data_IF_431155496352
#
_entry.id   IF_431155496352
#
_cell.length_a   1.000
_cell.length_b   1.000
_cell.length_c   1.000
_cell.angle_alpha   90.00
_cell.angle_beta   90.00
_cell.angle_gamma   90.00
#
_symmetry.space_group_name_H-M   'P 1'
#
loop_
_entity.id
_entity.type
_entity.pdbx_description
1 polymer ?
#
# COMPACT_ATOMS: atom_id res chain seq x y z
N UNK A 1 -66.36 13.78 5.53
CA UNK A 1 -66.06 12.61 6.41
C UNK A 1 -65.05 11.79 6.60
N UNK A 2 -64.14 11.73 7.36
CA UNK A 2 -64.21 11.65 8.37
C UNK A 2 -62.79 12.49 9.07
N UNK A 3 -62.92 13.40 10.22
CA UNK A 3 -61.58 14.17 10.58
C UNK A 3 -61.44 12.87 11.78
N UNK A 4 -59.58 13.31 12.48
CA UNK A 4 -59.17 13.35 13.64
C UNK A 4 -57.88 13.74 13.20
N UNK A 5 -57.49 15.22 13.80
CA UNK A 5 -57.76 15.29 15.07
C UNK A 5 -56.63 15.05 16.48
N UNK A 6 -55.61 15.93 16.63
CA UNK A 6 -54.84 16.03 17.93
C UNK A 6 -53.27 15.00 18.23
N UNK A 7 -52.31 15.61 18.45
CA UNK A 7 -52.08 17.05 19.59
C UNK A 7 -50.84 17.34 19.54
N UNK A 8 -50.61 18.74 19.52
CA UNK A 8 -49.26 19.08 20.11
C UNK A 8 -49.11 19.50 21.47
N UNK A 9 -47.43 18.63 21.58
CA UNK A 9 -47.14 18.91 23.16
C UNK A 9 -45.22 19.88 22.83
N UNK A 10 -45.33 21.00 23.54
CA UNK A 10 -44.41 21.85 23.40
C UNK A 10 -43.67 21.87 25.22
N UNK A 11 -42.34 21.66 24.90
CA UNK A 11 -41.16 21.41 25.89
C UNK A 11 -39.74 22.06 25.89
N UNK A 12 -39.68 23.52 25.40
CA UNK A 12 -38.94 23.99 26.51
C UNK A 12 -37.38 23.16 27.20
N UNK A 13 -36.04 24.35 26.69
CA UNK A 13 -35.05 23.98 26.95
C UNK A 13 -34.19 23.43 27.85
N UNK A 14 -33.48 22.72 27.67
CA UNK A 14 -32.49 22.59 28.96
C UNK A 14 -30.87 22.48 28.35
N UNK A 15 -30.05 23.40 28.89
CA UNK A 15 -28.84 24.02 28.68
C UNK A 15 -28.13 23.47 29.97
N UNK A 16 -27.45 22.65 29.85
CA UNK A 16 -25.86 21.47 29.99
C UNK A 16 -25.36 20.92 29.57
N UNK A 17 -24.08 21.92 28.95
CA UNK A 17 -23.13 21.45 28.06
C UNK A 17 -22.07 22.25 28.15
N UNK A 18 -21.70 22.69 29.55
CA UNK A 18 -20.32 23.31 30.00
C UNK A 18 -20.13 22.45 31.42
N UNK A 19 -19.26 22.19 31.78
CA UNK A 19 -18.50 21.62 32.95
C UNK A 19 -18.05 20.24 33.11
N UNK A 20 -17.01 19.57 32.14
CA UNK A 20 -16.71 18.54 32.74
C UNK A 20 -15.00 18.30 32.43
N UNK A 21 -14.29 19.09 32.47
CA UNK A 21 -12.74 19.33 32.27
C UNK A 21 -12.00 20.55 33.44
N UNK A 22 -11.89 20.47 34.54
CA UNK A 22 -11.45 21.20 35.48
C UNK A 22 -11.59 20.23 36.85
N UNK A 23 -11.14 19.34 37.02
CA UNK A 23 -11.00 19.01 38.84
C UNK A 23 -10.25 17.51 38.82
N UNK A 24 -8.64 17.45 38.56
CA UNK A 24 -7.85 16.55 38.61
C UNK A 24 -6.53 17.50 39.21
N UNK A 25 -6.72 17.82 40.48
CA UNK A 25 -5.64 18.54 41.19
C UNK A 25 -5.85 18.93 42.25
N UNK A 26 -4.75 18.17 43.61
CA UNK A 26 -4.98 19.09 44.84
C UNK A 26 -6.04 18.12 45.89
N UNK A 27 -5.00 16.89 46.12
CA UNK A 27 -4.71 16.70 47.87
C UNK A 27 -3.99 15.52 47.96
N UNK A 28 -3.09 15.41 48.78
CA UNK A 28 -3.24 14.76 49.43
C UNK A 28 -1.55 15.55 50.25
N UNK A 29 -1.25 15.78 51.09
CA UNK A 29 -0.06 16.35 52.61
C UNK A 29 0.20 15.81 53.63
N UNK A 30 1.26 15.04 53.82
CA UNK A 30 1.84 14.72 55.33
C UNK A 30 1.15 13.25 55.98
N UNK A 31 2.21 12.24 56.48
CA UNK A 31 2.90 12.49 57.93
C UNK A 31 4.10 12.13 57.46
N UNK A 32 5.01 12.81 58.48
CA UNK A 32 6.58 12.59 59.02
C UNK A 32 7.33 11.37 58.81
N UNK A 33 8.06 10.81 58.38
CA UNK A 33 9.29 10.83 59.00
C UNK A 33 9.99 9.92 60.26
N UNK A 34 11.37 9.23 60.19
CA UNK A 34 12.38 9.15 60.86
C UNK A 34 13.32 8.32 60.32
N UNK A 35 14.68 8.67 60.10
CA UNK A 35 16.36 7.97 60.18
C UNK A 35 16.49 7.17 58.87
N UNK A 36 17.97 8.07 58.29
CA UNK A 36 19.11 7.38 58.59
C UNK A 36 20.21 6.57 57.65
N UNK A 37 21.15 6.73 56.94
CA UNK A 37 22.29 6.20 56.43
C UNK A 37 22.03 4.92 55.66
N UNK A 38 22.23 5.36 54.52
CA UNK A 38 23.75 4.39 53.22
C UNK A 38 23.49 5.53 52.48
N UNK A 39 23.87 6.43 52.43
CA UNK A 39 25.06 7.07 51.22
C UNK A 39 26.22 6.08 50.89
N UNK A 40 26.11 5.48 49.78
CA UNK A 40 27.78 5.11 49.36
C UNK A 40 27.17 3.64 48.16
N UNK A 41 26.88 4.02 46.84
CA UNK A 41 26.67 3.05 45.79
C UNK A 41 25.65 3.09 45.01
N UNK A 42 24.72 4.39 45.12
CA UNK A 42 24.18 4.64 43.26
C UNK A 42 24.48 5.98 43.09
N UNK A 43 25.75 6.18 42.48
CA UNK A 43 25.71 7.55 41.18
C UNK A 43 26.24 6.29 39.93
N UNK A 44 25.99 5.11 40.10
CA UNK A 44 26.09 4.37 38.52
C UNK A 44 24.50 4.32 37.80
N UNK A 45 23.54 4.88 38.58
CA UNK A 45 22.56 4.30 37.85
C UNK A 45 21.87 5.60 37.19
N UNK A 46 22.24 7.01 37.05
CA UNK A 46 22.43 7.89 36.23
C UNK A 46 22.83 7.96 34.80
N UNK A 47 23.27 7.01 34.21
CA UNK A 47 23.62 7.14 32.73
C UNK A 47 22.54 5.99 31.81
N UNK A 48 21.09 6.18 32.77
CA UNK A 48 19.87 5.52 31.54
C UNK A 48 19.40 6.62 31.58
N UNK A 49 19.14 7.73 31.17
CA UNK A 49 18.27 8.29 30.48
C UNK A 49 18.16 8.03 29.07
N UNK A 50 17.35 6.56 29.62
CA UNK A 50 16.33 6.08 28.23
C UNK A 50 15.35 7.04 27.69
N UNK A 51 15.81 8.00 26.88
CA UNK A 51 15.05 8.69 26.02
C UNK A 51 13.98 7.84 25.39
N UNK A 52 12.89 7.61 26.22
CA UNK A 52 11.84 6.89 26.35
C UNK A 52 10.99 8.01 25.19
N UNK A 53 11.66 7.68 23.57
CA UNK A 53 10.77 8.10 22.38
C UNK A 53 9.55 7.20 22.26
N UNK A 54 8.55 7.73 23.12
CA UNK A 54 6.99 7.17 22.99
C UNK A 54 6.83 7.03 21.65
N UNK A 55 6.81 6.14 20.77
CA UNK A 55 6.34 6.11 19.38
C UNK A 55 4.79 6.44 19.77
N UNK A 56 4.56 6.45 18.51
CA UNK A 56 2.40 6.40 18.71
C UNK A 56 1.69 6.09 17.04
N UNK A 57 0.93 5.48 16.97
CA UNK A 57 0.46 5.58 15.71
C UNK A 57 0.31 6.88 14.74
N UNK A 58 0.38 7.01 13.64
CA UNK A 58 0.31 8.33 12.46
C UNK A 58 -0.95 8.38 12.46
N UNK A 59 -1.31 9.69 12.82
CA UNK A 59 -2.77 10.08 12.91
C UNK A 59 -2.77 10.88 11.41
N UNK A 60 -3.17 10.26 10.03
CA UNK A 60 -3.88 10.92 8.98
C UNK A 60 -5.53 11.33 9.00
N UNK A 61 -5.48 12.21 8.66
CA UNK A 61 -7.02 12.83 8.35
C UNK A 61 -7.49 12.94 6.61
N UNK A 62 -8.22 12.53 5.93
CA UNK A 62 -8.53 12.97 4.72
C UNK A 62 -9.50 13.79 4.54
N UNK A 63 -9.41 14.44 3.62
CA UNK A 63 -10.17 16.01 3.44
C UNK A 63 -10.50 15.55 1.83
N UNK A 64 -12.36 15.58 1.86
CA UNK A 64 -12.21 15.31 0.49
C UNK A 64 -13.68 16.69 0.30
N UNK A 65 -13.60 17.44 -0.53
CA UNK A 65 -14.08 18.51 -1.07
C UNK A 65 -15.40 18.34 -2.14
N UNK A 66 -15.57 17.07 -2.52
CA UNK A 66 -16.43 16.37 -3.41
C UNK A 66 -17.12 15.84 -2.90
N UNK A 67 -17.42 15.74 -1.51
CA UNK A 67 -18.17 14.89 -0.51
C UNK A 67 -17.75 13.49 0.39
N UNK A 68 -18.51 12.94 0.43
CA UNK A 68 -18.74 11.49 1.08
C UNK A 68 -18.10 10.29 -0.64
N UNK A 69 -17.71 9.52 -0.42
CA UNK A 69 -17.48 8.28 -1.52
C UNK A 69 -19.15 7.20 -1.27
N UNK A 70 -19.22 6.82 -2.37
CA UNK A 70 -20.11 5.56 -1.77
C UNK A 70 -19.61 4.73 -0.98
N UNK A 71 -20.68 4.11 -0.54
CA UNK A 71 -20.11 3.94 1.02
C UNK A 71 -19.32 2.45 0.79
N UNK A 72 -18.85 1.53 0.46
CA UNK A 72 -18.04 0.72 0.09
C UNK A 72 -16.45 1.30 0.18
N UNK A 73 -16.42 2.43 -0.66
CA UNK A 73 -15.13 3.25 -0.86
C UNK A 73 -14.74 3.90 0.59
N UNK A 74 -15.91 4.62 0.69
CA UNK A 74 -15.66 5.06 2.38
C UNK A 74 -15.50 4.64 3.17
N UNK A 75 -15.65 3.04 3.24
CA UNK A 75 -15.32 2.38 4.28
C UNK A 75 -14.02 1.81 4.09
N UNK A 76 -13.89 1.23 3.10
CA UNK A 76 -12.63 1.33 2.63
C UNK A 76 -11.69 2.16 2.89
N UNK A 77 -11.81 3.31 3.15
CA UNK A 77 -11.01 4.65 3.50
C UNK A 77 -10.93 4.62 4.66
N UNK A 78 -12.06 4.94 5.53
CA UNK A 78 -11.86 4.59 6.99
C UNK A 78 -11.10 3.18 7.95
N UNK A 79 -11.36 1.99 7.05
CA UNK A 79 -10.53 1.10 7.29
C UNK A 79 -8.88 1.08 7.09
N UNK A 80 -8.68 1.77 6.11
CA UNK A 80 -6.75 2.24 5.33
C UNK A 80 -6.46 2.97 6.54
N UNK A 81 -7.01 4.19 6.72
CA UNK A 81 -6.95 5.08 7.71
C UNK A 81 -6.73 4.93 9.33
N UNK A 82 -7.90 4.12 9.39
CA UNK A 82 -7.18 3.06 10.68
C UNK A 82 -5.93 2.08 10.70
N UNK A 83 -6.19 1.51 9.54
CA UNK A 83 -4.81 0.40 9.36
C UNK A 83 -3.58 1.61 9.37
N UNK A 84 -3.30 2.36 8.99
CA UNK A 84 -2.31 3.42 9.02
C UNK A 84 -1.89 3.92 10.40
N UNK A 85 -3.26 4.06 11.25
CA UNK A 85 -2.91 4.06 12.76
C UNK A 85 -2.21 3.23 13.90
N UNK A 86 -2.35 1.84 13.23
CA UNK A 86 -1.74 1.10 13.72
C UNK A 86 -0.49 0.22 13.30
N UNK A 87 -0.13 0.41 12.10
CA UNK A 87 0.87 -0.26 11.48
C UNK A 87 2.09 1.08 11.29
N UNK A 88 1.89 1.94 11.04
CA UNK A 88 2.68 3.22 11.04
C UNK A 88 2.65 3.71 12.24
N UNK A 89 4.07 3.92 13.25
CA UNK A 89 4.24 4.60 14.05
C UNK A 89 5.32 5.72 13.59
N UNK A 90 4.85 6.96 14.51
CA UNK A 90 5.68 7.84 14.06
C UNK A 90 6.61 8.57 15.45
N UNK A 91 7.60 8.92 15.71
CA UNK A 91 8.23 9.87 16.68
C UNK A 91 8.18 11.23 17.01
N UNK A 92 7.17 11.87 17.58
CA UNK A 92 6.70 13.07 17.52
C UNK A 92 7.46 13.67 16.68
N UNK A 93 7.17 14.69 15.44
CA UNK A 93 7.73 15.21 14.59
C UNK A 93 7.70 16.66 15.21
N UNK A 94 9.33 16.76 15.33
CA UNK A 94 9.28 18.36 15.38
C UNK A 94 9.09 19.08 13.95
N UNK A 95 7.63 19.04 13.82
CA UNK A 95 7.18 20.26 12.47
C UNK A 95 7.18 21.38 12.79
N UNK A 96 8.00 21.86 11.92
CA UNK A 96 7.90 23.19 12.05
C UNK A 96 6.52 23.70 10.50
N UNK A 97 5.57 23.19 10.39
CA UNK A 97 4.46 23.35 9.33
C UNK A 97 3.37 24.28 10.12
N UNK A 98 2.91 25.02 9.44
CA UNK A 98 1.99 26.45 9.65
C UNK A 98 0.79 25.89 8.81
N UNK A 99 -0.43 26.10 9.60
CA UNK A 99 -1.40 26.12 8.94
C UNK A 99 -1.74 27.04 7.39
N UNK A 100 -0.82 28.48 7.82
CA UNK A 100 -1.24 29.25 6.46
C UNK A 100 -0.27 28.48 5.09
N UNK A 101 0.00 27.72 4.80
CA UNK A 101 0.60 26.44 3.60
C UNK A 101 -0.52 26.44 3.04
N UNK A 102 -1.55 26.17 3.75
CA UNK A 102 -3.08 25.13 2.99
C UNK A 102 -3.33 25.64 1.75
N UNK A 103 -3.04 27.03 1.55
CA UNK A 103 -3.20 27.67 0.17
C UNK A 103 -2.41 27.36 -0.96
N UNK A 104 -1.38 26.35 -0.90
CA UNK A 104 -0.33 25.59 -1.65
C UNK A 104 -1.03 25.00 -2.41
N UNK A 105 -2.36 24.10 -1.78
CA UNK A 105 -2.98 22.95 -2.63
C UNK A 105 -3.68 22.94 -3.37
N UNK A 106 -3.08 22.67 -4.49
CA UNK A 106 -4.11 23.07 -6.05
C UNK A 106 -5.65 22.20 -5.84
N UNK A 107 -6.39 22.96 -5.93
CA UNK A 107 -8.24 22.51 -5.65
C UNK A 107 -8.76 23.07 -4.60
N UNK A 108 -7.73 23.12 -3.38
CA UNK A 108 -8.15 23.52 -2.08
C UNK A 108 -7.46 25.22 -1.86
N UNK A 109 -7.17 25.91 -2.94
CA UNK A 109 -6.69 27.51 -2.76
C UNK A 109 -8.27 27.78 -2.32
N UNK A 110 -7.96 29.43 -1.60
CA UNK A 110 -8.84 30.51 -1.36
C UNK A 110 -9.14 30.90 -2.58
N UNK A 111 -9.11 30.76 -4.04
CA UNK A 111 -9.86 31.30 -5.23
C UNK A 111 -10.72 30.03 -5.49
N UNK A 112 -10.23 28.68 -5.47
CA UNK A 112 -11.37 27.49 -5.59
C UNK A 112 -12.43 27.44 -5.05
N UNK A 113 -12.59 28.58 -4.12
CA UNK A 113 -14.06 28.62 -3.77
C UNK A 113 -14.64 27.34 -2.46
N UNK A 114 -13.78 26.40 -1.98
CA UNK A 114 -14.46 25.28 -1.25
C UNK A 114 -15.37 24.72 -0.06
N UNK A 115 -15.04 26.22 0.53
CA UNK A 115 -15.97 26.39 1.87
C UNK A 115 -15.86 24.94 2.54
N UNK A 116 -16.97 23.98 2.63
CA UNK A 116 -17.32 23.11 3.67
C UNK A 116 -16.90 21.94 3.14
N UNK A 117 -16.20 21.15 3.84
CA UNK A 117 -14.96 19.86 3.27
C UNK A 117 -15.66 18.83 4.26
N UNK A 118 -15.68 17.29 3.56
CA UNK A 118 -15.87 16.06 4.15
C UNK A 118 -14.73 16.05 5.02
N UNK A 119 -14.59 15.58 6.41
CA UNK A 119 -13.69 15.04 6.85
C UNK A 119 -13.64 13.39 7.30
N UNK A 120 -12.62 12.15 6.84
CA UNK A 120 -12.94 11.34 7.12
C UNK A 120 -11.26 11.46 8.27
N UNK A 121 -11.68 10.61 9.24
CA UNK A 121 -10.55 10.32 10.48
C UNK A 121 -10.68 8.94 10.78
N UNK A 122 -10.07 8.15 11.27
CA UNK A 122 -10.40 6.43 11.28
C UNK A 122 -11.58 5.92 12.36
N UNK A 123 -12.38 6.89 12.82
CA UNK A 123 -13.24 6.73 13.87
C UNK A 123 -14.16 7.23 13.68
N UNK A 124 -14.65 8.60 12.35
CA UNK A 124 -15.59 9.69 12.55
C UNK A 124 -15.57 10.10 10.76
N UNK A 125 -16.83 10.63 10.74
CA UNK A 125 -16.90 11.42 9.76
C UNK A 125 -17.74 12.58 9.93
N UNK A 126 -17.54 13.44 9.64
CA UNK A 126 -17.92 14.91 9.30
C UNK A 126 -17.91 15.69 8.79
N UNK A 127 -17.85 16.96 8.53
CA UNK A 127 -17.89 18.41 7.51
C UNK A 127 -17.35 19.53 8.22
N UNK A 128 -16.65 19.88 7.63
CA UNK A 128 -15.97 21.59 8.44
C UNK A 128 -15.96 22.71 7.48
N UNK A 129 -16.01 23.91 7.94
CA UNK A 129 -15.34 24.60 6.72
C UNK A 129 -13.76 24.73 6.93
N UNK A 130 -13.41 24.88 5.94
CA UNK A 130 -11.37 24.63 5.78
C UNK A 130 -11.00 25.92 5.67
N UNK A 131 -11.36 27.31 6.10
CA UNK A 131 -10.97 28.00 6.85
C UNK A 131 -11.44 28.29 8.64
N UNK A 132 -12.38 27.44 8.82
CA UNK A 132 -12.77 27.58 10.24
C UNK A 132 -11.59 27.15 11.23
N UNK A 133 -11.59 27.91 12.44
CA UNK A 133 -10.80 27.53 13.69
C UNK A 133 -10.62 26.28 14.05
N UNK A 134 -12.11 25.14 13.91
CA UNK A 134 -11.79 24.09 14.23
C UNK A 134 -10.91 23.20 13.24
N UNK A 135 -11.06 23.87 11.79
CA UNK A 135 -10.39 23.06 10.74
C UNK A 135 -8.72 23.21 10.84
N UNK A 136 -8.20 24.27 11.15
CA UNK A 136 -6.83 24.74 12.23
C UNK A 136 -6.86 23.72 13.26
N UNK A 137 -7.83 23.37 14.34
CA UNK A 137 -7.28 22.31 15.51
C UNK A 137 -7.19 21.21 14.91
N UNK A 138 -8.04 20.81 13.93
CA UNK A 138 -7.80 19.56 13.40
C UNK A 138 -5.95 19.53 12.46
N UNK A 139 -5.85 20.36 11.69
CA UNK A 139 -4.44 20.64 11.36
C UNK A 139 -3.34 20.15 12.08
N UNK A 140 -3.65 20.51 12.95
CA UNK A 140 -2.06 21.02 14.63
C UNK A 140 -2.45 19.86 14.88
N UNK A 141 -3.39 19.49 15.22
CA UNK A 141 -3.45 17.70 15.97
C UNK A 141 -2.98 16.46 14.88
N UNK A 142 -3.01 16.66 13.42
CA UNK A 142 -2.80 15.69 12.75
C UNK A 142 -1.60 15.58 12.26
N UNK A 143 -1.05 14.00 11.62
CA UNK A 143 0.66 14.31 11.26
C UNK A 143 0.76 14.56 9.86
N UNK A 144 -0.48 13.67 8.92
CA UNK A 144 -0.92 14.30 7.44
C UNK A 144 -2.02 14.66 7.43
N UNK A 145 -2.44 15.32 6.58
CA UNK A 145 -3.80 15.63 5.94
C UNK A 145 -3.38 15.12 4.23
N UNK A 146 -4.31 14.35 4.09
CA UNK A 146 -4.66 13.96 2.75
C UNK A 146 -6.01 14.42 1.93
N UNK A 147 -5.99 15.54 0.99
CA UNK A 147 -6.63 16.10 0.23
C UNK A 147 -7.05 15.16 -0.89
N UNK A 148 -8.43 14.95 -1.29
CA UNK A 148 -9.07 14.32 -1.99
C UNK A 148 -9.59 14.81 -3.04
N UNK A 149 -9.39 14.57 -4.48
CA UNK A 149 -10.32 15.22 -5.41
C UNK A 149 -10.41 14.43 -6.62
N UNK A 150 -11.76 14.71 -6.82
CA UNK A 150 -11.90 13.70 -8.80
C UNK A 150 -10.48 13.76 -9.46
N UNK A 151 -10.07 12.83 -10.34
CA UNK A 151 -9.76 12.94 -11.42
C UNK A 151 -10.79 12.90 -12.39
N UNK A 152 -10.49 13.35 -13.32
CA UNK A 152 -11.32 12.65 -14.93
C UNK A 152 -11.11 11.93 -15.45
N UNK A 153 -11.85 10.46 -16.07
CA UNK A 153 -11.10 9.67 -16.49
C UNK A 153 -12.42 9.09 -17.84
N UNK A 154 -11.91 7.91 -18.54
CA UNK A 154 -12.63 7.40 -19.78
C UNK A 154 -13.91 6.46 -19.00
N UNK A 155 -15.16 6.74 -19.64
CA UNK A 155 -16.38 5.61 -19.19
C UNK A 155 -15.47 4.23 -18.77
N UNK A 156 -14.35 3.61 -19.32
CA UNK A 156 -15.05 2.45 -18.94
C UNK A 156 -13.39 1.86 -18.88
N UNK A 157 -12.95 3.19 -17.52
CA UNK A 157 -11.62 2.98 -16.79
C UNK A 157 -11.71 2.40 -15.61
N UNK A 158 -10.52 1.33 -15.36
CA UNK A 158 -11.19 0.62 -14.19
C UNK A 158 -10.63 1.42 -13.00
N UNK A 159 -11.14 1.46 -11.90
CA UNK A 159 -11.05 2.37 -10.69
C UNK A 159 -9.60 2.87 -10.08
N UNK A 160 -9.22 3.78 -10.25
CA UNK A 160 -7.20 4.02 -10.31
C UNK A 160 -7.40 5.34 -9.20
N UNK A 161 -5.89 5.45 -8.52
CA UNK A 161 -5.83 6.81 -7.76
C UNK A 161 -4.23 7.33 -7.90
N UNK A 162 -4.06 8.33 -7.49
CA UNK A 162 -2.54 9.03 -7.66
C UNK A 162 -2.37 9.58 -6.28
N UNK A 163 -1.79 8.93 -5.94
CA UNK A 163 -1.09 9.84 -4.04
C UNK A 163 0.18 10.67 -4.33
N UNK A 164 0.28 11.64 -4.36
CA UNK A 164 1.44 12.51 -3.91
C UNK A 164 1.70 12.80 -2.70
N UNK A 165 3.08 12.54 -2.76
CA UNK A 165 3.52 13.64 -1.20
C UNK A 165 3.45 15.26 -2.10
N UNK A 166 3.13 16.05 -1.32
CA UNK A 166 3.42 17.35 -1.23
C UNK A 166 4.37 18.29 -0.48
N UNK A 167 5.25 18.27 -0.66
CA UNK A 167 6.95 19.01 -0.55
C UNK A 167 7.05 19.93 -0.84
N UNK A 168 7.23 21.12 -0.20
CA UNK A 168 8.11 22.23 -0.30
C UNK A 168 9.48 21.96 -0.57
N UNK A 169 10.43 22.69 -1.50
CA UNK A 169 11.77 22.57 -1.16
C UNK A 169 12.67 22.59 -0.33
N UNK A 170 11.59 23.43 1.06
CA UNK A 170 12.37 23.28 2.31
C UNK A 170 12.12 22.69 3.38
N UNK A 171 11.28 21.88 3.28
CA UNK A 171 10.36 20.91 4.22
C UNK A 171 10.99 19.53 4.12
N UNK A 172 11.86 19.28 5.24
CA UNK A 172 12.13 17.97 5.67
C UNK A 172 11.21 16.67 5.14
N UNK A 173 10.03 17.38 5.91
CA UNK A 173 9.07 16.77 6.07
C UNK A 173 7.73 17.49 5.59
N UNK A 174 6.45 16.73 4.53
CA UNK A 174 5.72 17.33 4.87
C UNK A 174 4.74 16.61 5.53
N UNK A 175 3.51 17.59 6.16
CA UNK A 175 2.12 17.20 6.77
C UNK A 175 0.77 17.08 5.76
N UNK A 176 1.31 16.72 4.05
CA UNK A 176 0.64 17.11 3.35
C UNK A 176 0.65 16.28 2.19
N UNK A 177 -0.60 15.25 1.50
CA UNK A 177 -0.54 14.58 0.75
C UNK A 177 -1.72 15.08 -0.20
N UNK A 178 -1.75 14.75 -1.60
CA UNK A 178 -2.91 14.60 -2.63
C UNK A 178 -3.17 13.17 -2.86
N UNK A 179 -4.89 12.80 -2.90
CA UNK A 179 -5.36 12.05 -3.31
C UNK A 179 -5.78 12.15 -4.82
N UNK A 180 -5.52 11.79 -6.00
CA UNK A 180 -6.27 12.24 -6.81
C UNK A 180 -7.34 10.49 -7.18
N UNK A 181 -8.36 10.55 -7.09
CA UNK A 181 -9.31 9.56 -7.56
C UNK A 181 -9.91 9.51 -8.96
N UNK A 182 -10.55 8.43 -8.99
CA UNK A 182 -11.23 7.97 -10.34
C UNK A 182 -12.15 6.65 -10.42
N UNK A 183 -12.99 6.72 -10.53
CA UNK A 183 -13.89 5.72 -11.08
C UNK A 183 -15.44 6.00 -11.11
N UNK A 184 -16.41 5.44 -12.27
CA UNK A 184 -17.61 5.58 -13.26
C UNK A 184 -18.52 4.85 -12.20
N UNK A 185 -18.19 3.53 -11.64
CA UNK A 185 -19.09 2.87 -10.96
C UNK A 185 -18.37 2.07 -9.94
N UNK A 186 -19.06 1.47 -8.65
CA UNK A 186 -18.27 0.63 -8.29
C UNK A 186 -18.08 -0.79 -8.34
N UNK A 187 -16.55 -0.75 -8.70
CA UNK A 187 -16.58 -2.59 -8.79
C UNK A 187 -16.52 -3.50 -7.66
N UNK A 188 -17.42 -4.34 -7.24
CA UNK A 188 -17.46 -5.05 -6.27
C UNK A 188 -16.61 -5.98 -5.91
N UNK A 189 -16.01 -6.68 -7.18
CA UNK A 189 -14.29 -7.04 -6.76
C UNK A 189 -13.09 -6.47 -6.54
N UNK A 190 -12.97 -4.98 -7.17
CA UNK A 190 -12.50 -4.67 -7.15
C UNK A 190 -11.71 -3.80 -5.26
N UNK A 191 -10.20 -3.97 -5.11
CA UNK A 191 -9.81 -4.35 -3.75
C UNK A 191 -9.34 -2.90 -3.13
N UNK A 192 -10.53 -2.10 -3.29
CA UNK A 192 -10.25 -0.10 -2.47
C UNK A 192 -9.59 -0.23 -1.90
N UNK A 193 -9.42 -1.12 -0.28
CA UNK A 193 -8.45 -0.90 0.92
C UNK A 193 -7.18 -0.88 -0.07
N UNK A 194 -6.68 -1.48 -0.33
CA UNK A 194 -5.37 -1.96 -1.06
C UNK A 194 -4.72 -0.80 -1.74
N UNK A 195 -5.73 -0.52 -2.68
CA UNK A 195 -5.31 0.86 -3.93
C UNK A 195 -5.10 1.99 -2.75
N UNK A 196 -6.20 2.60 -1.92
CA UNK A 196 -5.81 3.70 -1.06
C UNK A 196 -4.87 3.49 -0.32
N UNK A 197 -4.31 2.37 0.29
CA UNK A 197 -3.37 2.07 1.09
C UNK A 197 -2.10 1.99 0.49
N UNK A 198 -2.23 1.73 -0.84
CA UNK A 198 -0.71 1.83 -1.80
C UNK A 198 -0.95 3.49 -2.03
N UNK A 199 -1.38 4.27 -2.59
CA UNK A 199 -1.81 5.59 -2.19
C UNK A 199 -1.26 6.56 -0.67
N UNK A 200 -1.81 5.83 -0.11
CA UNK A 200 -1.29 6.63 1.25
C UNK A 200 0.03 6.32 1.64
N UNK A 201 0.59 5.30 1.14
CA UNK A 201 2.17 4.67 1.10
C UNK A 201 2.97 5.89 0.06
N UNK A 202 2.61 6.26 -1.21
CA UNK A 202 3.11 7.38 -2.13
C UNK A 202 3.08 8.41 -1.53
N UNK A 203 2.01 8.82 -0.79
CA UNK A 203 1.73 9.95 -0.25
C UNK A 203 2.63 9.88 1.19
N UNK A 204 3.07 9.01 2.22
CA UNK A 204 3.81 9.06 2.72
C UNK A 204 5.81 9.10 2.28
N UNK A 205 6.15 9.04 1.04
CA UNK A 205 6.82 10.00 0.43
C UNK A 205 7.48 7.95 0.16
N UNK A 206 7.04 7.17 -0.10
CA UNK A 206 7.23 5.72 -1.33
C UNK A 206 7.26 6.14 -2.12
N UNK A 207 9.03 5.50 -2.76
CA UNK A 207 9.15 6.20 -3.98
C UNK A 207 9.14 7.61 -4.59
N UNK A 208 8.29 8.65 -3.75
CA UNK A 208 8.72 9.89 -4.22
C UNK A 208 9.79 10.54 -3.60
N UNK A 209 10.19 10.36 -2.35
CA UNK A 209 11.31 11.02 -1.74
C UNK A 209 12.54 10.30 -1.97
N UNK A 210 12.56 9.41 -2.64
CA UNK A 210 14.05 8.83 -3.15
C UNK A 210 14.33 8.94 -4.66
N UNK A 211 14.51 10.26 -4.66
CA UNK A 211 14.27 11.40 -6.44
C UNK A 211 15.86 11.39 -6.66
N UNK A 212 16.54 10.23 -6.88
CA UNK A 212 17.63 10.08 -7.24
C UNK A 212 17.74 9.19 -8.15
N UNK A 213 18.08 9.51 -9.82
CA UNK A 213 17.51 8.17 -10.72
C UNK A 213 18.01 6.89 -10.48
N UNK A 214 16.88 5.88 -10.58
CA UNK A 214 17.13 4.67 -10.09
C UNK A 214 18.51 4.33 -11.60
N UNK A 215 19.11 3.15 -9.96
CA UNK A 215 19.98 2.47 -10.93
C UNK A 215 19.43 1.56 -11.74
N UNK A 216 20.44 1.35 -13.03
CA UNK A 216 20.14 0.77 -14.25
C UNK A 216 20.80 -0.46 -14.28
N UNK A 217 20.47 -1.31 -15.06
CA UNK A 217 21.49 -2.68 -15.65
C UNK A 217 21.05 -2.71 -16.68
N UNK A 218 21.93 -3.30 -17.64
CA UNK A 218 21.58 -4.33 -19.40
C UNK A 218 21.68 -5.54 -18.68
N UNK A 219 21.68 -6.07 -19.13
CA UNK A 219 21.05 -7.40 -19.40
C UNK A 219 21.11 -8.58 -20.43
N UNK A 220 21.11 -9.71 -20.38
CA UNK A 220 21.30 -10.90 -21.46
C UNK A 220 19.32 -11.25 -20.94
N UNK A 221 18.48 -10.84 -22.00
CA UNK A 221 17.16 -11.71 -21.74
C UNK A 221 16.78 -12.68 -22.72
N UNK A 222 16.97 -13.96 -22.68
CA UNK A 222 16.91 -15.10 -23.45
C UNK A 222 15.29 -15.37 -23.83
N UNK A 223 14.68 -15.24 -25.36
CA UNK A 223 13.50 -15.77 -25.09
C UNK A 223 13.13 -17.32 -25.34
N UNK A 224 11.67 -17.23 -25.51
CA UNK A 224 11.01 -18.54 -25.80
C UNK A 224 11.52 -19.42 -26.99
N UNK A 225 12.06 -18.47 -27.85
CA UNK A 225 12.30 -19.31 -29.33
C UNK A 225 14.35 -19.44 -28.99
N UNK A 226 14.86 -19.05 -28.15
CA UNK A 226 16.44 -19.01 -27.85
C UNK A 226 16.68 -18.05 -28.12
N UNK A 227 15.97 -17.17 -29.23
CA UNK A 227 17.20 -15.80 -28.98
C UNK A 227 17.24 -15.31 -28.33
N UNK A 228 18.27 -14.02 -28.27
CA UNK A 228 18.75 -13.53 -27.29
C UNK A 228 18.60 -11.57 -27.60
N UNK A 229 17.58 -11.20 -26.61
CA UNK A 229 17.37 -9.74 -26.36
C UNK A 229 18.08 -8.51 -25.34
N UNK A 230 18.77 -7.72 -25.49
CA UNK A 230 19.17 -6.85 -24.80
C UNK A 230 18.16 -6.83 -23.89
N UNK A 231 17.56 -6.71 -22.67
CA UNK A 231 16.98 -6.29 -21.60
C UNK A 231 17.20 -5.09 -20.69
N UNK A 232 16.47 -4.19 -20.22
CA UNK A 232 17.06 -3.28 -18.93
C UNK A 232 16.46 -4.07 -17.59
N UNK A 233 16.73 -3.70 -16.41
CA UNK A 233 16.21 -3.30 -15.05
C UNK A 233 16.51 -2.31 -14.26
N UNK A 234 15.79 -1.90 -13.46
CA UNK A 234 16.10 -0.46 -12.26
C UNK A 234 15.95 -0.93 -10.89
N UNK A 235 16.42 -0.52 -10.00
CA UNK A 235 16.52 -0.55 -8.86
C UNK A 235 16.47 0.61 -7.91
N UNK A 236 15.90 0.80 -6.89
CA UNK A 236 15.86 1.51 -5.61
C UNK A 236 16.85 1.84 -5.10
N UNK A 237 17.57 2.98 -5.43
CA UNK A 237 18.47 3.81 -4.58
C UNK A 237 18.40 3.63 -3.08
N UNK A 238 19.34 2.53 -2.16
CA UNK A 238 18.89 2.71 -1.14
C UNK A 238 20.13 3.42 -0.31
N UNK A 239 21.17 4.36 -0.63
CA UNK A 239 21.25 4.93 0.23
C UNK A 239 22.69 4.64 0.90
N UNK A 240 23.05 3.82 0.88
CA UNK A 240 23.61 2.64 1.76
C UNK A 240 22.91 1.94 2.69
N UNK A 241 21.59 2.14 2.79
CA UNK A 241 20.75 1.27 4.01
C UNK A 241 20.92 -0.27 2.82
N UNK A 242 20.87 -1.18 3.34
CA UNK A 242 20.90 -2.74 3.07
C UNK A 242 19.41 -3.63 3.76
N UNK A 243 18.89 -3.20 4.31
CA UNK A 243 17.84 -4.05 5.25
C UNK A 243 16.63 -3.86 4.18
N UNK A 244 16.57 -3.61 2.89
CA UNK A 244 15.50 -4.06 1.94
C UNK A 244 16.22 -5.06 1.39
N UNK A 245 17.15 -4.60 1.11
CA UNK A 245 17.91 -5.54 0.17
C UNK A 245 18.21 -6.84 1.14
N UNK A 246 18.23 -7.06 1.97
CA UNK A 246 18.38 -8.18 2.75
C UNK A 246 17.05 -8.81 3.11
N UNK A 247 15.93 -8.16 2.94
CA UNK A 247 14.73 -9.23 2.55
C UNK A 247 14.29 -9.43 1.59
N UNK A 248 14.70 -9.19 0.74
CA UNK A 248 14.52 -9.33 -0.95
C UNK A 248 15.74 -10.74 -0.95
N UNK A 249 16.69 -10.60 -0.50
CA UNK A 249 17.86 -12.02 -0.74
C UNK A 249 17.40 -13.06 0.17
N UNK A 250 16.62 -12.77 1.22
CA UNK A 250 16.02 -13.60 2.11
C UNK A 250 14.76 -14.55 1.59
N UNK A 251 13.83 -13.35 0.99
CA UNK A 251 12.51 -13.71 0.42
C UNK A 251 12.73 -15.10 -0.94
N UNK A 252 13.85 -14.26 -1.62
CA UNK A 252 13.96 -15.09 -2.86
C UNK A 252 14.86 -16.53 -2.44
N UNK A 253 15.89 -16.60 -1.27
CA UNK A 253 16.83 -17.28 -1.31
C UNK A 253 17.64 -16.94 -2.46
N UNK A 254 18.19 -15.67 -2.14
CA UNK A 254 19.44 -15.41 -3.93
C UNK A 254 20.63 -14.17 -2.81
N UNK A 255 21.40 -14.65 -2.15
CA UNK A 255 22.18 -13.67 -1.76
C UNK A 255 23.04 -12.81 -2.48
N UNK A 256 23.44 -13.09 -4.00
CA UNK A 256 24.13 -12.44 -4.88
C UNK A 256 22.89 -11.60 -5.57
N UNK A 257 22.48 -10.14 -5.16
CA UNK A 257 21.17 -9.01 -5.37
C UNK A 257 22.37 -7.92 -5.71
N UNK A 258 22.08 -7.29 -6.63
CA UNK A 258 22.45 -5.88 -6.62
C UNK A 258 21.73 -4.83 -6.22
N UNK A 259 20.47 -5.28 -6.13
CA UNK A 259 19.78 -4.18 -5.57
C UNK A 259 17.62 -4.81 -5.74
N UNK A 260 17.17 -3.85 -4.68
CA UNK A 260 15.73 -4.09 -4.90
C UNK A 260 15.40 -3.50 -6.04
N UNK A 261 14.65 -4.61 -6.71
CA UNK A 261 14.32 -4.45 -8.69
C UNK A 261 12.70 -3.48 -8.41
N UNK A 262 13.19 -2.03 -9.04
CA UNK A 262 11.65 -1.33 -9.54
C UNK A 262 10.92 -1.16 -10.89
N UNK A 263 10.17 -0.39 -10.79
CA UNK A 263 9.51 0.43 -12.42
C UNK A 263 10.96 1.36 -12.27
N UNK A 264 10.67 1.20 -13.98
CA UNK A 264 11.37 2.81 -14.43
C UNK A 264 11.85 3.85 -13.66
N UNK A 265 10.63 4.65 -12.71
CA UNK A 265 10.62 5.34 -12.19
C UNK A 265 11.26 5.79 -10.48
N UNK A 266 11.94 4.28 -10.17
CA UNK A 266 11.58 3.53 -8.93
C UNK A 266 10.48 4.13 -7.93
N UNK A 267 8.94 4.19 -8.61
CA UNK A 267 8.14 4.68 -7.45
C UNK A 267 7.15 3.26 -7.01
N UNK A 268 7.72 2.04 -7.94
CA UNK A 268 6.95 0.93 -7.57
C UNK A 268 8.18 0.05 -7.60
N UNK A 269 8.06 -1.13 -6.39
CA UNK A 269 8.16 -2.50 -7.02
C UNK A 269 8.18 -2.94 -8.43
N UNK A 270 9.29 -3.71 -8.94
CA UNK A 270 9.40 -4.25 -10.08
C UNK A 270 7.83 -5.45 -10.00
N UNK A 271 6.45 -5.37 -10.67
CA UNK A 271 5.31 -6.03 -11.09
C UNK A 271 5.85 -7.31 -11.41
N UNK A 272 6.74 -7.85 -12.21
CA UNK A 272 7.19 -9.35 -12.42
C UNK A 272 8.28 -9.87 -11.39
N UNK A 273 8.68 -9.02 -10.59
CA UNK A 273 9.52 -10.00 -9.90
C UNK A 273 8.19 -9.86 -8.51
N UNK A 274 7.96 -9.24 -8.13
CA UNK A 274 6.64 -9.21 -6.86
C UNK A 274 5.31 -9.24 -6.88
N UNK A 275 4.68 -9.07 -8.06
CA UNK A 275 2.97 -9.71 -8.65
C UNK A 275 2.13 -8.73 -7.49
N UNK A 276 2.09 -9.76 -6.86
CA UNK A 276 1.06 -9.64 -6.02
C UNK A 276 1.04 -8.53 -4.56
N UNK A 277 2.44 -7.90 -4.34
CA UNK A 277 2.92 -7.00 -3.22
C UNK A 277 2.50 -5.62 -3.52
N UNK A 278 1.86 -5.20 -2.52
CA UNK A 278 1.23 -4.16 -2.46
C UNK A 278 1.80 -2.69 -3.41
N UNK A 279 2.87 -2.39 -3.16
CA UNK A 279 3.68 -1.45 -4.18
C UNK A 279 4.11 -1.78 -5.38
N UNK A 280 3.33 -2.67 -6.11
CA UNK A 280 3.56 -2.88 -7.62
C UNK A 280 2.75 -1.72 -7.87
N UNK A 281 2.96 -1.70 -9.36
CA UNK A 281 1.54 -0.72 -10.29
C UNK A 281 0.83 -1.05 -10.09
N UNK A 282 -0.06 -2.57 -10.18
CA UNK A 282 -0.74 -2.74 -10.37
C UNK A 282 -1.67 -3.41 -9.48
N UNK A 283 -2.89 -3.25 -8.93
CA UNK A 283 -3.69 -3.78 -7.92
C UNK A 283 -4.11 -5.06 -8.92
N UNK A 284 -3.90 -6.59 -8.19
CA UNK A 284 -4.21 -7.51 -8.25
C UNK A 284 -5.57 -7.55 -7.96
N UNK A 285 -6.47 -8.36 -8.73
CA UNK A 285 -8.12 -8.36 -7.71
C UNK A 285 -7.54 -9.60 -6.92
N UNK A 286 -7.86 -9.37 -5.74
CA UNK A 286 -7.29 -10.48 -4.42
C UNK A 286 -6.98 -9.35 -3.83
N UNK A 287 -6.20 -9.95 -2.84
CA UNK A 287 -5.17 -9.70 -1.60
C UNK A 287 -4.01 -9.14 -2.02
N UNK A 288 -3.46 -8.03 -1.68
CA UNK A 288 -2.45 -7.44 -2.57
C UNK A 288 -1.38 -7.26 -0.65
N UNK A 289 -0.37 -7.78 -0.38
CA UNK A 289 0.25 -8.11 0.37
C UNK A 289 1.13 -6.79 0.68
N UNK A 290 1.10 -6.08 1.86
CA UNK A 290 2.36 -5.26 2.69
C UNK A 290 3.55 -6.44 2.78
N UNK A 291 4.85 -6.62 2.13
CA UNK A 291 5.94 -7.62 2.78
C UNK A 291 6.82 -6.82 3.31
N UNK A 292 7.69 -7.69 4.25
CA UNK A 292 8.30 -7.44 4.85
C UNK A 292 9.52 -7.03 3.41
N UNK A 293 9.94 -6.38 2.41
CA UNK A 293 10.41 -5.80 1.47
C UNK A 293 10.04 -4.38 1.32
N UNK A 294 8.75 -4.40 1.17
CA UNK A 294 8.06 -3.01 1.61
C UNK A 294 8.07 -2.27 2.82
N UNK A 295 7.52 -3.00 3.74
CA UNK A 295 8.33 -2.61 5.08
C UNK A 295 9.70 -2.01 5.51
N UNK A 296 10.60 -2.77 5.47
CA UNK A 296 12.09 -2.47 4.88
C UNK A 296 12.09 -0.63 4.36
N UNK A 297 11.71 -0.78 2.82
CA UNK A 297 11.56 0.43 2.22
C UNK A 297 10.94 1.91 3.22
N UNK A 298 9.88 1.29 4.03
CA UNK A 298 8.72 1.83 4.54
C UNK A 298 10.04 3.08 5.41
N UNK A 299 10.70 1.97 6.75
CA UNK A 299 11.51 2.64 7.58
C UNK A 299 12.54 3.18 6.95
N UNK A 300 12.66 3.44 5.58
CA UNK A 300 14.28 3.75 5.17
C UNK A 300 13.85 4.84 4.35
N UNK A 301 12.73 5.32 4.14
CA UNK A 301 11.99 6.57 3.19
C UNK A 301 12.93 8.31 3.30
N UNK A 302 12.41 7.75 4.69
CA UNK A 302 13.57 9.63 5.91
C UNK A 302 14.96 9.24 5.79
N UNK A 303 16.09 9.80 5.39
CA UNK A 303 17.12 9.60 5.81
C UNK A 303 17.11 9.72 7.40
N UNK A 304 16.30 10.26 8.10
CA UNK A 304 15.96 10.12 9.79
C UNK A 304 14.63 9.38 9.61
N UNK A 305 15.00 8.06 10.28
CA UNK A 305 13.15 7.39 10.72
C UNK A 305 12.20 8.47 11.37
N UNK A 306 11.18 8.88 10.31
CA UNK A 306 10.04 9.55 10.71
C UNK A 306 9.34 8.34 10.65
N UNK A 307 9.14 7.42 9.69
CA UNK A 307 8.16 6.35 10.57
C UNK A 307 8.95 4.73 10.82
N UNK A 308 8.30 4.65 11.12
CA UNK A 308 8.81 2.81 12.07
C UNK A 308 7.36 1.94 11.79
N UNK A 309 7.14 1.62 11.23
CA UNK A 309 6.50 0.05 11.18
C UNK A 309 6.20 -0.86 12.20
N UNK A 310 5.00 -0.85 13.09
CA UNK A 310 4.46 -2.09 14.08
C UNK A 310 4.66 -3.19 13.51
N UNK A 311 5.89 -3.77 13.42
CA UNK A 311 6.19 -5.19 12.92
C UNK A 311 4.82 -6.26 13.36
N UNK A 312 4.73 -6.25 14.84
CA UNK A 312 3.98 -7.05 15.33
C UNK A 312 2.62 -6.83 14.45
N UNK A 313 2.23 -5.47 14.44
CA UNK A 313 1.00 -5.90 13.85
C UNK A 313 0.64 -6.11 12.51
N UNK A 314 1.90 -5.99 11.61
CA UNK A 314 1.87 -6.49 10.07
C UNK A 314 2.51 -7.76 10.07
N UNK A 315 3.41 -8.40 10.88
CA UNK A 315 3.52 -9.76 10.41
C UNK A 315 2.66 -11.19 9.98
N UNK A 316 1.34 -11.21 10.54
CA UNK A 316 0.51 -11.69 9.77
C UNK A 316 0.21 -11.57 8.30
N UNK A 317 0.24 -9.92 8.03
CA UNK A 317 0.20 -9.75 6.71
C UNK A 317 1.56 -9.98 5.80
N UNK A 318 2.88 -9.45 6.56
CA UNK A 318 3.67 -9.57 5.48
C UNK A 318 4.71 -11.21 5.36
N UNK A 319 4.11 -11.98 6.51
CA UNK A 319 5.00 -13.54 6.62
C UNK A 319 3.67 -14.07 5.30
N UNK A 320 2.91 -13.97 4.74
CA UNK A 320 1.37 -14.60 4.45
C UNK A 320 2.20 -14.02 2.63
N UNK A 321 2.83 -13.21 2.27
CA UNK A 321 3.44 -12.86 1.07
C UNK A 321 4.08 -14.05 0.44
N UNK A 322 3.85 -15.07 -0.80
CA UNK A 322 4.85 -15.57 -0.88
C UNK A 322 4.95 -16.05 -2.10
N UNK A 323 4.51 -15.09 -3.12
CA UNK A 323 5.21 -15.18 -4.84
C UNK A 323 6.57 -14.95 -4.14
N UNK A 324 7.00 -15.56 -5.10
CA UNK A 324 8.77 -15.91 -6.23
C UNK A 324 9.03 -16.23 -4.81
N UNK A 325 8.58 -16.43 -3.65
CA UNK A 325 9.55 -17.24 -2.48
C UNK A 325 9.94 -18.24 -2.85
N UNK A 326 11.13 -18.29 -2.22
CA UNK A 326 12.90 -19.33 -2.87
C UNK A 326 12.96 -19.74 -3.95
N UNK A 327 12.65 -18.69 -4.82
CA UNK A 327 12.77 -19.24 -6.67
C UNK A 327 14.48 -18.83 -6.57
N UNK A 328 15.16 -18.37 -5.81
CA UNK A 328 16.63 -18.30 -6.28
C UNK A 328 16.72 -17.35 -7.25
N UNK A 329 18.28 -17.40 -7.64
CA UNK A 329 19.45 -16.17 -8.53
C UNK A 329 18.53 -16.84 -9.74
N UNK A 330 18.58 -17.87 -10.29
CA UNK A 330 17.97 -18.00 -11.30
C UNK A 330 16.73 -16.78 -12.06
N UNK A 331 15.69 -16.98 -11.17
CA UNK A 331 14.53 -16.00 -10.95
C UNK A 331 14.98 -14.44 -11.44
N UNK A 332 15.77 -13.86 -10.26
CA UNK A 332 15.87 -12.62 -10.24
C UNK A 332 16.74 -11.88 -11.48
N UNK A 333 17.47 -13.23 -11.63
CA UNK A 333 18.99 -12.74 -12.79
C UNK A 333 18.49 -12.97 -14.65
N UNK A 334 18.18 -14.02 -14.73
CA UNK A 334 17.62 -14.63 -15.89
C UNK A 334 16.01 -14.53 -16.21
N UNK A 335 16.11 -14.77 -17.45
CA UNK A 335 14.94 -14.39 -18.06
C UNK A 335 13.98 -15.74 -16.99
N UNK A 336 12.31 -15.40 -17.28
CA UNK A 336 11.50 -16.54 -16.83
C UNK A 336 12.15 -17.87 -17.88
N UNK A 337 12.33 -17.98 -18.97
CA UNK A 337 12.17 -18.92 -19.83
C UNK A 337 13.41 -20.00 -19.86
N UNK A 338 14.69 -19.27 -19.57
CA UNK A 338 15.43 -20.04 -18.26
C UNK A 338 15.14 -20.59 -17.53
N UNK A 339 15.02 -19.53 -16.29
CA UNK A 339 14.32 -19.98 -15.08
C UNK A 339 13.30 -21.12 -15.05
N UNK A 340 12.99 -21.62 -15.56
CA UNK A 340 11.85 -23.12 -15.93
C UNK A 340 12.46 -23.68 -16.63
N UNK A 341 13.12 -23.71 -17.54
CA UNK A 341 14.18 -24.26 -18.70
C UNK A 341 15.16 -24.96 -17.51
N UNK A 342 15.29 -24.67 -16.41
CA UNK A 342 16.59 -24.93 -14.99
C UNK A 342 15.51 -26.19 -14.51
N UNK A 343 14.19 -25.89 -14.71
CA UNK A 343 13.78 -26.83 -13.54
C UNK A 343 12.72 -27.83 -14.41
N UNK A 344 13.81 -28.83 -15.28
CA UNK A 344 13.44 -30.05 -15.77
C UNK A 344 13.09 -31.58 -15.06
N UNK A 345 13.34 -31.08 -13.72
CA UNK A 345 12.85 -32.67 -13.24
C UNK A 345 11.67 -31.88 -12.00
N UNK A 346 10.88 -30.63 -11.71
CA UNK A 346 10.21 -30.55 -10.73
C UNK A 346 9.02 -30.17 -11.80
N UNK A 347 7.68 -29.90 -11.47
CA UNK A 347 6.27 -28.74 -11.54
C UNK A 347 7.04 -27.67 -11.50
N UNK A 348 6.34 -26.83 -12.57
CA UNK A 348 6.71 -25.01 -12.50
C UNK A 348 5.75 -24.39 -11.74
N UNK A 349 6.59 -23.63 -10.95
CA UNK A 349 5.73 -23.03 -9.71
C UNK A 349 4.60 -22.38 -9.96
N UNK A 350 3.96 -21.86 -9.11
CA UNK A 350 2.48 -21.07 -9.14
C UNK A 350 3.27 -20.33 -9.28
N UNK A 351 2.58 -18.46 -9.88
CA UNK A 351 1.61 -19.10 -10.73
C UNK A 351 1.86 -19.42 -12.21
N UNK A 352 3.21 -20.01 -12.51
CA UNK A 352 3.27 -20.12 -13.89
C UNK A 352 2.50 -21.40 -14.40
N UNK A 353 1.49 -21.77 -15.86
CA UNK A 353 1.19 -22.14 -16.45
C UNK A 353 1.82 -23.88 -16.45
N UNK A 354 1.40 -24.76 -15.98
CA UNK A 354 2.51 -25.88 -16.57
C UNK A 354 2.83 -26.09 -18.07
N UNK A 355 3.57 -26.85 -18.17
CA UNK A 355 4.34 -27.41 -19.39
C UNK A 355 2.97 -27.61 -20.04
N UNK A 356 2.86 -27.10 -21.27
CA UNK A 356 1.07 -27.50 -22.27
C UNK A 356 2.23 -29.20 -22.94
N UNK A 357 1.08 -30.69 -22.16
CA UNK A 357 1.37 -31.17 -22.80
C UNK A 357 -0.12 -31.97 -23.87
N UNK A 358 -0.08 -31.11 -25.03
CA UNK A 358 -1.30 -31.78 -25.70
C UNK A 358 -2.06 -33.03 -25.92
N UNK A 359 -1.02 -34.02 -25.59
CA UNK A 359 -1.73 -35.24 -25.30
C UNK A 359 -1.86 -35.71 -24.21
N UNK A 360 -1.77 -34.72 -22.95
CA UNK A 360 -2.22 -35.60 -21.54
C UNK A 360 -3.54 -34.75 -21.49
N UNK A 361 -4.62 -35.81 -20.92
CA UNK A 361 -6.01 -35.72 -20.62
C UNK A 361 -6.44 -34.63 -19.79
N UNK A 362 -5.08 -34.71 -18.79
CA UNK A 362 -5.43 -33.66 -17.48
C UNK A 362 -5.18 -32.39 -17.94
N UNK A 363 -5.76 -31.29 -16.74
CA UNK A 363 -4.99 -30.18 -17.13
C UNK A 363 -5.02 -29.65 -16.07
N UNK A 364 -4.81 -28.48 -15.58
CA UNK A 364 -4.62 -27.44 -13.86
C UNK A 364 -6.01 -26.87 -14.18
N UNK A 365 -7.07 -26.80 -13.22
CA UNK A 365 -8.54 -25.85 -12.76
C UNK A 365 -8.54 -25.39 -12.17
N UNK A 366 -9.43 -24.30 -11.79
CA UNK A 366 -10.22 -24.03 -10.69
C UNK A 366 -11.81 -24.20 -11.16
N UNK A 367 -11.99 -25.43 -9.69
CA UNK A 367 -12.75 -25.75 -10.19
C UNK A 367 -14.41 -24.82 -9.78
N UNK A 368 -15.11 -24.33 -10.07
CA UNK A 368 -16.27 -23.19 -9.81
C UNK A 368 -17.46 -24.21 -9.68
N UNK A 369 -17.75 -25.06 -9.81
CA UNK A 369 -19.24 -26.04 -9.91
C UNK A 369 -18.96 -27.48 -10.35
N UNK A 370 -20.10 -28.28 -9.66
CA UNK A 370 -20.00 -29.76 -9.91
C UNK A 370 -19.80 -29.85 -11.61
N UNK A 371 -19.48 -28.90 -12.48
CA UNK A 371 -19.84 -29.11 -14.32
C UNK A 371 -18.94 -28.09 -14.53
N UNK A 372 -18.71 -26.85 -13.93
CA UNK A 372 -17.83 -25.64 -14.10
C UNK A 372 -16.71 -25.64 -13.75
N UNK A 373 -15.51 -25.33 -14.70
CA UNK A 373 -14.08 -24.68 -14.35
C UNK A 373 -13.41 -23.69 -14.84
N UNK A 374 -13.18 -23.19 -14.18
CA UNK A 374 -12.02 -22.13 -15.07
C UNK A 374 -10.18 -22.73 -14.94
N UNK A 375 -10.19 -22.78 -16.62
CA UNK A 375 -9.22 -23.81 -17.08
C UNK A 375 -7.44 -22.83 -16.61
N UNK A 376 -6.55 -22.95 -16.12
CA UNK A 376 -5.70 -22.21 -16.17
C UNK A 376 -4.58 -21.79 -16.91
N UNK A 377 -4.84 -20.75 -18.04
CA UNK A 377 -4.63 -19.76 -19.15
C UNK A 377 -3.78 -19.17 -18.88
N UNK A 378 -2.32 -18.91 -19.70
CA UNK A 378 -1.61 -17.97 -19.91
C UNK A 378 -1.39 -17.15 -21.35
N UNK A 379 -1.88 -17.99 -22.16
CA UNK A 379 -2.49 -17.31 -23.93
C UNK A 379 -3.09 -15.98 -23.51
N UNK A 380 -2.96 -14.99 -22.35
CA UNK A 380 -3.44 -13.96 -22.47
C UNK A 380 -3.17 -12.77 -23.10
N UNK A 381 -3.57 -12.38 -24.23
CA UNK A 381 -2.88 -11.57 -25.02
C UNK A 381 -3.14 -10.03 -24.54
N UNK A 382 -2.30 -9.03 -24.36
CA UNK A 382 -2.62 -7.72 -24.10
C UNK A 382 -2.23 -7.04 -24.85
N UNK A 383 -3.12 -5.90 -25.82
CA UNK A 383 -2.64 -5.23 -26.55
C UNK A 383 -2.35 -3.67 -26.11
N UNK A 384 -1.18 -3.79 -24.85
CA UNK A 384 -0.73 -2.94 -24.42
C UNK A 384 0.84 -2.56 -24.23
N UNK A 385 1.59 -1.78 -25.06
CA UNK A 385 2.89 -1.62 -24.22
C UNK A 385 3.12 -1.19 -23.09
N UNK A 386 3.82 -2.00 -22.34
CA UNK A 386 4.39 -1.81 -21.25
C UNK A 386 5.92 -1.48 -21.23
N UNK A 387 6.37 -0.53 -20.13
CA UNK A 387 8.09 0.01 -20.20
C UNK A 387 8.12 -1.05 -19.14
N UNK A 388 8.82 -2.31 -19.69
CA UNK A 388 8.79 -3.50 -18.38
C UNK A 388 10.41 -3.78 -18.96
N UNK A 389 11.28 -3.10 -19.66
CA UNK A 389 12.33 -3.17 -19.50
C UNK A 389 12.87 -4.64 -20.63
N UNK A 390 11.89 -5.19 -21.04
CA UNK A 390 11.89 -6.44 -22.15
C UNK A 390 11.71 -5.90 -23.52
N UNK A 391 11.98 -6.23 -24.52
CA UNK A 391 11.70 -5.87 -25.97
C UNK A 391 11.39 -7.17 -26.08
N UNK A 392 9.83 -6.62 -27.00
CA UNK A 392 9.03 -7.39 -27.72
C UNK A 392 9.05 -8.85 -28.23
N UNK A 393 8.96 -10.09 -27.97
CA UNK A 393 9.64 -10.75 -28.90
C UNK A 393 8.86 -11.43 -30.22
N UNK A 394 9.11 -11.25 -31.75
CA UNK A 394 8.56 -11.67 -32.16
C UNK A 394 8.31 -12.89 -32.64
N UNK A 395 8.41 -13.95 -31.63
CA UNK A 395 7.85 -15.33 -31.67
C UNK A 395 7.56 -15.94 -30.26
N UNK A 396 6.98 -14.76 -29.32
CA UNK A 396 6.21 -15.60 -28.30
C UNK A 396 4.99 -15.68 -28.37
N UNK A 397 4.62 -17.26 -27.50
CA UNK A 397 3.40 -17.69 -27.54
C UNK A 397 3.12 -16.64 -26.17
N UNK A 398 3.58 -16.24 -25.12
CA UNK A 398 2.97 -15.81 -24.48
C UNK A 398 3.04 -13.61 -25.06
N UNK A 399 2.09 -13.77 -24.91
CA UNK A 399 1.84 -11.82 -25.67
C UNK A 399 1.40 -11.12 -24.41
N UNK A 400 1.46 -10.61 -23.07
CA UNK A 400 1.63 -10.27 -22.29
C UNK A 400 2.70 -9.59 -21.55
N UNK A 401 2.98 -8.62 -21.76
CA UNK A 401 3.64 -7.85 -21.35
C UNK A 401 4.17 -7.31 -19.96
N UNK A 402 2.81 -7.42 -19.21
CA UNK A 402 3.37 -7.03 -17.82
C UNK A 402 3.91 -8.47 -16.87
N UNK A 403 3.49 -9.44 -17.46
CA UNK A 403 4.08 -11.00 -17.34
C UNK A 403 5.68 -10.93 -17.53
N UNK A 404 6.32 -9.85 -18.49
CA UNK A 404 7.69 -10.27 -19.11
C UNK A 404 7.33 -11.29 -20.77
N UNK A 405 6.33 -11.67 -20.81
CA UNK A 405 5.79 -12.08 -21.72
C UNK A 405 6.37 -13.98 -21.40
N UNK A 406 5.90 -14.34 -19.89
CA UNK A 406 6.22 -15.09 -19.12
C UNK A 406 4.42 -16.08 -18.56
N UNK A 407 4.98 -17.50 -19.06
CA UNK A 407 3.66 -17.97 -18.47
C UNK A 407 2.84 -18.27 -17.11
N UNK A 408 2.77 -16.67 -17.16
CA UNK A 408 2.00 -16.33 -15.35
C UNK A 408 0.76 -16.18 -15.80
N UNK A 409 -0.28 -16.86 -14.87
CA UNK A 409 -1.42 -16.82 -15.08
C UNK A 409 -1.79 -15.26 -14.14
N UNK A 410 -2.62 -14.46 -14.24
CA UNK A 410 -2.80 -13.30 -13.51
C UNK A 410 -3.82 -13.21 -12.59
N UNK A 411 -4.64 -14.00 -12.82
CA UNK A 411 -5.73 -14.30 -11.31
C UNK A 411 -5.43 -15.02 -10.66
N UNK A 412 -4.24 -15.65 -10.71
CA UNK A 412 -4.28 -16.93 -9.67
C UNK A 412 -4.58 -16.77 -8.48
N UNK A 413 -3.77 -15.77 -7.56
CA UNK A 413 -4.52 -15.70 -6.46
C UNK A 413 -5.70 -14.99 -5.97
N UNK A 414 -6.67 -14.55 -7.38
CA UNK A 414 -7.66 -14.32 -6.71
C UNK A 414 -8.36 -15.95 -6.95
N UNK A 415 -7.88 -16.79 -7.79
CA UNK A 415 -8.84 -17.79 -8.00
C UNK A 415 -8.67 -19.16 -7.01
N UNK A 416 -7.83 -19.06 -6.53
CA UNK A 416 -7.11 -19.77 -5.50
C UNK A 416 -8.09 -18.96 -4.20
N UNK A 417 -8.34 -17.92 -4.18
CA UNK A 417 -8.91 -17.50 -2.78
C UNK A 417 -10.39 -17.72 -3.00
N UNK A 418 -10.86 -18.50 -3.80
CA UNK A 418 -12.25 -18.54 -4.55
C UNK A 418 -12.41 -20.34 -4.12
N UNK A 419 -11.59 -20.60 -5.01
CA UNK A 419 -11.87 -21.97 -5.74
C UNK A 419 -10.33 -23.32 -5.46
N UNK A 420 -10.81 -24.05 -4.97
CA UNK A 420 -9.61 -25.15 -5.64
C UNK A 420 -8.98 -25.41 -6.65
N UNK A 421 -7.78 -25.43 -6.31
CA UNK A 421 -6.86 -25.76 -7.46
C UNK A 421 -7.08 -26.89 -7.75
N UNK A 422 -6.99 -28.14 -8.92
CA UNK A 422 -7.05 -29.26 -8.85
C UNK A 422 -7.17 -29.80 -10.23
N UNK A 423 -6.58 -30.74 -10.85
CA UNK A 423 -6.65 -31.71 -11.84
C UNK A 423 -8.05 -31.87 -12.47
N UNK A 424 -8.50 -31.67 -14.03
CA UNK A 424 -9.74 -31.07 -14.25
C UNK A 424 -9.03 -32.17 -16.19
N UNK A 425 -10.36 -33.01 -16.33
CA UNK A 425 -10.25 -33.82 -17.40
C UNK A 425 -10.84 -32.75 -18.97
N UNK A 426 -9.73 -32.75 -19.74
CA UNK A 426 -10.18 -32.08 -21.22
C UNK A 426 -11.51 -32.42 -21.22
N UNK A 427 -11.57 -33.27 -21.20
CA UNK A 427 -13.23 -34.01 -21.95
C UNK A 427 -14.37 -33.60 -21.63
N UNK A 428 -14.09 -33.34 -19.72
CA UNK A 428 -15.76 -32.76 -18.73
C UNK A 428 -15.51 -31.17 -19.29
N UNK A 429 -14.58 -30.46 -19.92
CA UNK A 429 -14.55 -29.25 -19.99
C UNK A 429 -14.15 -28.67 -21.19
N UNK A 430 -14.71 -28.75 -22.31
CA UNK A 430 -13.92 -28.45 -23.85
C UNK A 430 -13.92 -27.04 -23.34
N UNK A 431 -12.92 -26.53 -24.21
CA UNK A 431 -12.45 -24.86 -24.03
C UNK A 431 -13.77 -24.08 -24.73
#
# INVERSE_FOLDING_TARGET
MHKNHFSAYSHSADSSFNYRWKQLGRQIIRTSAVMQIRCLLIPLLLASAISCTTRRGLKIVAVNKDGTFPDRIQKSLESALKWFENAILIEDPKSRLTFKKLEQVLGYRPTDNVGKVTIQTPNKLFSLDIKSPEFQELFDASDMLIFIREKQCAPSSRPSATGSHMKNSYETFSKRGMMQWCYHEEDPEFPYFDLIRHEILHILGFGTENLDTPEMENYQWKNEDNTVSQARRYFFKTNGSTTALDEVKKHFGCDNLKGVESDIDAHHLNEYIFHNELMTPFIQNGKNYLSWISVALIENIYKGQVYHVDKKFVAAEADSYTFGKGFGCSWLQKSCHEFLEERTDSPRPAPFCPKEDNNSPTIKCFKTGPKTAHLLNCHEKMGVSVDNGIPDPTNSKYQNPFTRFCPIYTDYERMLSKYPLSDCNKSEYPE
#
